data_IF_663991925654
#
_entry.id   IF_663991925654
#
_cell.length_a   1.000
_cell.length_b   1.000
_cell.length_c   1.000
_cell.angle_alpha   90.00
_cell.angle_beta   90.00
_cell.angle_gamma   90.00
#
_symmetry.space_group_name_H-M   'P 1'
#
loop_
_entity.id
_entity.type
_entity.pdbx_description
1 polymer ?
#
# COMPACT_ATOMS: atom_id res chain seq x y z
N UNK A 1 4.50 35.92 -10.28
CA UNK A 1 6.03 35.73 -8.62
C UNK A 1 6.92 34.25 -9.80
N UNK A 2 8.46 34.95 -9.45
CA UNK A 2 8.94 33.82 -9.66
C UNK A 2 8.89 32.61 -8.51
N UNK A 3 8.90 31.11 -9.02
CA UNK A 3 9.12 30.13 -7.98
C UNK A 3 10.06 30.10 -7.11
N UNK A 4 10.32 29.86 -6.31
CA UNK A 4 11.36 29.66 -5.17
C UNK A 4 11.90 28.24 -5.86
N UNK A 5 13.18 28.40 -5.32
CA UNK A 5 14.16 27.29 -5.44
C UNK A 5 13.59 25.72 -4.63
N UNK A 6 12.91 25.98 -3.57
CA UNK A 6 11.81 24.51 -3.45
C UNK A 6 11.07 24.28 -4.30
N UNK A 7 10.11 25.16 -4.91
CA UNK A 7 9.36 24.72 -5.55
C UNK A 7 9.14 24.25 -7.21
N UNK A 8 11.03 24.91 -7.60
CA UNK A 8 11.49 24.28 -8.62
C UNK A 8 12.08 23.00 -8.22
N UNK A 9 13.01 22.71 -7.41
CA UNK A 9 13.34 21.53 -7.13
C UNK A 9 11.95 20.32 -6.94
N UNK A 10 11.26 20.67 -6.13
CA UNK A 10 9.97 19.79 -5.99
C UNK A 10 9.30 19.50 -7.49
N UNK A 11 8.96 20.36 -8.46
CA UNK A 11 8.57 19.94 -9.50
C UNK A 11 9.57 19.14 -10.67
N UNK A 12 10.57 19.54 -10.36
CA UNK A 12 12.09 18.37 -11.30
C UNK A 12 11.97 17.21 -10.75
N UNK A 13 11.51 17.10 -9.73
CA UNK A 13 11.63 15.66 -8.78
C UNK A 13 10.37 14.58 -8.64
N UNK A 14 9.67 15.40 -9.11
CA UNK A 14 7.57 15.05 -8.90
C UNK A 14 7.88 14.54 -10.93
N UNK A 15 8.35 15.33 -11.72
CA UNK A 15 8.17 15.16 -13.49
C UNK A 15 8.75 14.10 -13.97
N UNK A 16 10.11 12.97 -13.36
CA UNK A 16 10.23 11.87 -14.43
C UNK A 16 8.96 11.21 -15.06
N UNK A 17 9.06 11.07 -16.08
CA UNK A 17 7.86 9.80 -16.57
C UNK A 17 7.96 8.79 -15.96
N UNK A 18 8.26 7.95 -14.88
CA UNK A 18 8.48 6.90 -14.34
C UNK A 18 7.50 6.93 -13.27
N UNK A 19 6.39 7.94 -13.60
CA UNK A 19 5.60 8.18 -12.13
C UNK A 19 4.25 8.09 -13.08
N UNK A 20 4.43 8.50 -14.23
CA UNK A 20 3.12 8.97 -14.93
C UNK A 20 3.10 7.99 -16.51
N UNK A 21 3.03 6.54 -15.56
CA UNK A 21 2.58 5.40 -16.82
C UNK A 21 1.24 5.01 -17.08
N UNK A 22 0.82 5.00 -18.24
CA UNK A 22 -0.33 4.53 -18.63
C UNK A 22 0.18 3.40 -19.20
N UNK A 23 -0.86 1.87 -18.78
CA UNK A 23 -0.67 0.53 -19.49
C UNK A 23 -2.51 0.38 -19.98
N UNK A 24 -2.70 -0.52 -21.15
CA UNK A 24 -4.02 -0.53 -21.86
C UNK A 24 -3.92 -1.72 -21.68
N UNK A 25 -5.29 -2.35 -20.57
CA UNK A 25 -5.35 -3.63 -20.55
C UNK A 25 -6.20 -3.93 -21.78
N UNK A 26 -5.55 -4.93 -22.37
CA UNK A 26 -6.69 -5.34 -23.60
C UNK A 26 -8.07 -5.63 -23.55
N UNK A 27 -8.99 -5.35 -24.52
CA UNK A 27 -10.34 -5.51 -23.69
C UNK A 27 -10.49 -7.39 -24.37
N UNK A 28 -11.16 -7.69 -23.37
CA UNK A 28 -11.92 -9.43 -23.30
C UNK A 28 -13.33 -9.27 -24.22
N UNK A 29 -13.89 -10.70 -23.74
CA UNK A 29 -15.25 -10.84 -23.75
C UNK A 29 -15.84 -9.99 -22.59
N UNK A 30 -15.54 -9.73 -21.66
CA UNK A 30 -15.98 -9.31 -20.05
C UNK A 30 -15.93 -7.83 -19.77
N UNK A 31 -15.35 -6.95 -20.55
CA UNK A 31 -14.65 -5.62 -20.74
C UNK A 31 -14.08 -5.23 -22.16
N UNK A 32 -14.16 -4.02 -22.26
CA UNK A 32 -13.52 -3.06 -23.38
C UNK A 32 -12.12 -2.79 -22.71
N UNK A 33 -11.15 -2.54 -23.85
CA UNK A 33 -9.68 -1.74 -23.38
C UNK A 33 -9.88 -0.78 -21.76
N UNK A 34 -9.24 -1.06 -21.04
CA UNK A 34 -9.06 0.27 -20.16
C UNK A 34 -7.56 0.60 -19.59
N UNK A 35 -7.70 1.69 -19.43
CA UNK A 35 -6.47 2.54 -18.88
C UNK A 35 -6.18 1.73 -17.61
N UNK A 36 -4.74 2.00 -17.00
CA UNK A 36 -4.40 1.65 -15.93
C UNK A 36 -2.95 2.75 -15.77
N UNK A 37 -3.21 3.58 -14.99
CA UNK A 37 -2.29 4.84 -14.41
C UNK A 37 -1.54 3.51 -13.33
N UNK A 38 -0.01 3.75 -13.64
CA UNK A 38 0.82 3.33 -12.47
C UNK A 38 2.35 4.03 -12.56
N UNK A 39 2.97 3.97 -11.69
CA UNK A 39 4.30 4.43 -11.24
C UNK A 39 5.51 3.30 -10.45
N UNK A 40 6.57 4.12 -10.87
CA UNK A 40 7.70 3.16 -10.51
C UNK A 40 9.02 3.69 -10.31
N UNK A 41 9.00 3.68 -8.48
CA UNK A 41 10.03 4.17 -7.70
C UNK A 41 11.17 3.52 -7.48
N UNK A 42 12.38 4.29 -7.54
CA UNK A 42 13.65 3.21 -7.64
C UNK A 42 14.32 3.25 -9.10
N UNK A 43 15.57 2.48 -9.03
CA UNK A 43 16.40 2.57 -10.40
C UNK A 43 15.32 2.22 -11.57
N UNK A 44 15.91 2.87 -12.70
CA UNK A 44 15.21 1.98 -14.42
C UNK A 44 15.81 1.33 -15.28
N UNK A 45 16.92 0.45 -14.15
CA UNK A 45 17.67 -0.79 -13.97
C UNK A 45 16.66 -1.51 -13.92
N UNK A 46 16.22 -2.61 -15.22
CA UNK A 46 15.76 -3.70 -15.69
C UNK A 46 15.93 -5.10 -15.10
N UNK A 47 17.22 -5.50 -14.70
CA UNK A 47 17.50 -6.24 -13.71
C UNK A 47 17.12 -5.91 -11.73
N UNK A 48 16.73 -5.08 -11.49
CA UNK A 48 16.66 -4.57 -10.25
C UNK A 48 15.38 -5.42 -9.92
N UNK A 49 15.60 -6.44 -8.85
CA UNK A 49 14.61 -6.74 -7.78
C UNK A 49 13.64 -5.76 -8.06
N UNK A 50 11.96 -6.62 -8.20
CA UNK A 50 10.76 -5.73 -7.90
C UNK A 50 9.76 -6.12 -7.33
N UNK A 51 9.65 -5.04 -6.66
CA UNK A 51 8.13 -5.30 -5.55
C UNK A 51 7.04 -4.50 -5.82
N UNK A 52 6.25 -5.34 -6.11
CA UNK A 52 4.32 -5.21 -6.37
C UNK A 52 4.12 -4.45 -5.50
N UNK A 53 4.12 -2.81 -5.05
CA UNK A 53 3.49 -2.50 -4.12
C UNK A 53 1.66 -2.44 -3.85
N UNK A 54 1.11 -2.49 -2.92
CA UNK A 54 -0.80 -2.78 -2.90
C UNK A 54 -0.60 -1.87 -2.59
N UNK A 55 -1.21 -0.77 -2.24
CA UNK A 55 -1.55 0.26 -1.61
C UNK A 55 -2.68 0.19 -0.76
N UNK A 56 -2.78 1.11 0.07
CA UNK A 56 -4.27 1.11 0.97
C UNK A 56 -5.73 1.93 0.32
N UNK A 57 -6.35 2.08 1.22
CA UNK A 57 -7.76 2.50 0.47
C UNK A 57 -7.56 4.39 -0.22
N UNK A 58 -6.78 4.67 0.55
CA UNK A 58 -6.75 6.04 -0.05
C UNK A 58 -5.27 6.26 -1.21
N UNK A 59 -4.63 5.07 -1.38
CA UNK A 59 -3.16 5.04 -1.76
C UNK A 59 -3.43 4.81 -3.23
N UNK A 60 -2.80 5.86 -4.04
CA UNK A 60 -2.51 5.75 -5.08
C UNK A 60 -1.28 6.02 -5.73
N UNK A 61 -0.55 5.44 -7.16
CA UNK A 61 0.38 5.95 -7.90
C UNK A 61 1.49 6.85 -7.18
N UNK A 62 0.54 7.70 -6.45
CA UNK A 62 1.34 9.15 -6.17
C UNK A 62 2.30 9.03 -5.02
N UNK A 63 2.17 7.55 -4.40
CA UNK A 63 2.81 7.22 -3.15
C UNK A 63 4.32 6.59 -3.39
N UNK A 64 4.70 6.36 -4.91
CA UNK A 64 5.78 5.69 -5.38
C UNK A 64 6.91 7.06 -5.31
N UNK A 65 6.83 8.57 -4.81
CA UNK A 65 7.14 9.71 -4.80
C UNK A 65 8.13 9.30 -3.22
N UNK A 66 7.42 9.37 -2.46
CA UNK A 66 7.46 8.93 -1.11
C UNK A 66 8.82 7.45 -0.91
N UNK A 67 8.78 6.98 -1.70
CA UNK A 67 9.24 5.74 -1.81
C UNK A 67 10.55 5.76 -2.61
N UNK A 68 10.38 6.48 -3.40
CA UNK A 68 11.97 6.76 -4.96
C UNK A 68 13.53 7.00 -4.08
N UNK A 69 13.31 7.95 -3.16
CA UNK A 69 14.65 7.90 -2.77
C UNK A 69 15.40 6.75 -1.61
N UNK A 70 14.57 5.89 -1.09
CA UNK A 70 14.63 4.98 -0.35
C UNK A 70 14.98 3.44 -1.59
N UNK A 71 14.17 3.01 -2.44
CA UNK A 71 13.78 2.58 -3.43
C UNK A 71 15.30 2.59 -4.52
N UNK A 72 15.96 3.74 -4.68
CA UNK A 72 17.00 4.39 -5.36
C UNK A 72 18.07 4.10 -4.76
N UNK A 73 18.11 3.94 -2.98
CA UNK A 73 19.33 3.44 -2.72
C UNK A 73 19.83 2.13 -2.28
N UNK A 74 18.60 1.51 -2.51
CA UNK A 74 18.67 -0.01 -1.87
C UNK A 74 18.59 -0.51 -3.23
N UNK A 75 18.42 -0.28 -4.32
CA UNK A 75 18.74 -0.67 -6.06
C UNK A 75 17.33 -1.64 -6.27
N UNK A 76 16.28 -1.21 -5.55
CA UNK A 76 15.31 -1.80 -6.27
C UNK A 76 13.84 -1.24 -6.72
N UNK A 77 13.39 -1.74 -7.68
CA UNK A 77 11.95 -0.81 -8.14
C UNK A 77 11.06 -1.39 -7.65
N UNK A 78 10.32 -0.67 -7.50
CA UNK A 78 8.47 -0.69 -6.73
C UNK A 78 7.85 -0.12 -7.59
N UNK A 79 6.60 -0.75 -7.96
CA UNK A 79 5.75 -0.68 -8.89
C UNK A 79 4.38 -0.34 -8.24
N UNK A 80 3.49 0.99 -8.44
CA UNK A 80 2.50 1.23 -7.78
C UNK A 80 1.37 1.28 -8.13
N UNK A 81 -0.02 0.40 -8.37
CA UNK A 81 -0.75 0.67 -9.34
C UNK A 81 -1.96 0.94 -9.27
N UNK A 82 -2.76 2.00 -9.76
CA UNK A 82 -4.18 2.99 -9.63
C UNK A 82 -5.47 1.89 -10.09
N UNK A 83 -5.72 1.50 -8.70
CA UNK A 83 -6.72 0.64 -8.75
C UNK A 83 -7.90 0.94 -9.30
N UNK A 84 -8.84 0.22 -10.37
CA UNK A 84 -9.90 1.19 -11.26
C UNK A 84 -10.34 2.05 -10.42
N UNK A 85 -10.73 3.08 -11.28
CA UNK A 85 -11.52 4.80 -10.67
C UNK A 85 -10.45 5.49 -9.77
N UNK A 86 -9.43 5.16 -9.54
CA UNK A 86 -8.21 6.08 -9.68
C UNK A 86 -7.24 6.54 -10.46
N UNK A 87 -6.46 7.84 -10.44
CA UNK A 87 -5.44 8.52 -11.16
C UNK A 87 -6.47 8.68 -12.68
N UNK A 88 -5.45 7.74 -13.55
CA UNK A 88 -5.52 7.40 -14.88
C UNK A 88 -6.68 6.38 -15.10
N UNK A 89 -7.15 5.72 -14.03
CA UNK A 89 -7.26 4.03 -14.26
C UNK A 89 -8.61 4.32 -14.17
N UNK A 90 -9.28 3.49 -15.69
CA UNK A 90 -10.52 3.45 -15.58
C UNK A 90 -11.42 2.87 -14.57
N UNK A 91 -12.60 3.96 -14.55
CA UNK A 91 -13.38 3.16 -13.44
C UNK A 91 -14.27 2.05 -14.17
N UNK A 92 -14.30 0.89 -12.78
CA UNK A 92 -15.34 -0.47 -13.47
C UNK A 92 -16.29 -0.28 -12.31
N UNK A 93 -17.25 -1.49 -12.38
CA UNK A 93 -18.40 -2.13 -11.38
C UNK A 93 -17.77 -2.38 -10.43
N UNK A 94 -18.37 -2.21 -9.25
CA UNK A 94 -17.66 -2.39 -7.78
C UNK A 94 -17.51 -4.27 -7.69
N UNK A 95 -18.08 -5.29 -7.70
CA UNK A 95 -18.16 -6.48 -8.16
C UNK A 95 -16.58 -6.56 -9.00
N UNK A 96 -16.64 -6.31 -9.94
CA UNK A 96 -15.10 -6.24 -11.14
C UNK A 96 -13.60 -5.47 -10.69
N UNK A 97 -13.55 -4.72 -10.02
CA UNK A 97 -12.45 -4.08 -9.26
C UNK A 97 -11.27 -5.27 -8.78
N UNK A 98 -11.73 -6.61 -8.37
CA UNK A 98 -10.90 -7.15 -7.60
C UNK A 98 -10.34 -8.05 -8.69
N UNK A 99 -11.44 -8.67 -9.15
CA UNK A 99 -10.84 -9.43 -10.39
C UNK A 99 -10.33 -8.81 -11.92
N UNK A 100 -10.42 -7.37 -12.25
CA UNK A 100 -9.80 -6.37 -13.42
C UNK A 100 -8.52 -6.41 -12.53
N UNK A 101 -8.48 -5.97 -11.01
CA UNK A 101 -6.84 -6.00 -10.85
C UNK A 101 -5.61 -6.70 -11.00
N UNK A 102 -6.63 -8.27 -10.26
CA UNK A 102 -6.00 -9.45 -10.75
C UNK A 102 -5.67 -10.01 -12.25
N UNK A 103 -6.24 -9.42 -12.89
CA UNK A 103 -6.06 -9.72 -14.41
C UNK A 103 -5.24 -8.51 -15.18
N UNK A 104 -5.07 -6.74 -14.51
CA UNK A 104 -3.73 -6.40 -14.64
C UNK A 104 -2.52 -6.91 -13.99
N UNK A 105 -2.37 -7.38 -12.79
CA UNK A 105 -1.07 -7.40 -12.63
C UNK A 105 -0.20 -8.47 -13.46
N UNK A 106 -0.34 -9.31 -13.65
CA UNK A 106 0.07 -10.77 -14.32
C UNK A 106 0.23 -9.72 -16.10
N UNK A 107 -0.52 -9.15 -16.45
CA UNK A 107 -0.39 -8.53 -17.87
C UNK A 107 0.44 -7.08 -18.29
N UNK A 108 0.47 -6.08 -16.74
CA UNK A 108 1.51 -5.25 -16.41
C UNK A 108 2.99 -5.66 -16.10
N UNK A 109 3.17 -6.60 -15.50
CA UNK A 109 4.28 -7.46 -14.78
C UNK A 109 4.77 -7.90 -16.28
N UNK A 110 4.45 -8.43 -17.31
CA UNK A 110 4.69 -8.92 -18.68
C UNK A 110 4.68 -7.69 -19.61
N UNK A 111 4.28 -6.68 -19.67
CA UNK A 111 4.40 -5.34 -20.53
C UNK A 111 5.57 -4.66 -19.89
N UNK A 112 6.42 -5.07 -18.55
CA UNK A 112 7.67 -4.59 -17.83
C UNK A 112 8.90 -5.43 -18.08
N UNK A 113 8.46 -6.68 -18.83
CA UNK A 113 9.55 -7.63 -18.76
C UNK A 113 9.78 -8.05 -17.38
N UNK A 114 9.20 -8.30 -16.35
CA UNK A 114 9.27 -8.97 -15.27
C UNK A 114 8.57 -9.91 -14.85
N UNK A 115 9.61 -10.52 -14.64
CA UNK A 115 8.74 -12.63 -14.37
C UNK A 115 8.58 -12.42 -13.35
N UNK A 116 9.28 -12.07 -11.97
CA UNK A 116 9.01 -12.29 -10.44
C UNK A 116 9.08 -10.98 -9.94
N UNK A 117 8.43 -10.69 -9.07
CA UNK A 117 7.99 -9.54 -7.96
C UNK A 117 8.67 -10.40 -6.27
N UNK A 118 8.71 -9.34 -5.19
CA UNK A 118 8.78 -9.74 -3.80
C UNK A 118 7.38 -8.93 -3.47
N UNK A 119 6.29 -9.01 -3.12
CA UNK A 119 5.20 -8.69 -2.49
C UNK A 119 4.52 -7.80 -1.58
N UNK A 120 4.03 -6.43 -1.37
CA UNK A 120 3.90 -5.62 -0.04
C UNK A 120 2.68 -5.20 -0.06
N UNK A 121 1.86 -5.16 1.04
CA UNK A 121 0.98 -3.77 0.81
C UNK A 121 0.72 -3.47 2.18
N UNK A 122 -0.27 -2.69 2.25
CA UNK A 122 -0.62 -1.83 3.06
C UNK A 122 -2.19 -1.70 3.50
N UNK A 123 -2.68 -1.61 4.59
CA UNK A 123 -4.01 -1.51 5.10
C UNK A 123 -4.77 -2.02 4.30
N UNK A 124 -5.93 -1.61 2.98
CA UNK A 124 -7.17 -1.88 2.34
C UNK A 124 -6.01 -3.20 1.30
N UNK A 125 -4.68 -2.91 0.51
CA UNK A 125 -4.05 -3.68 -0.21
C UNK A 125 -3.85 -4.92 0.59
N UNK A 126 -4.12 -5.15 1.37
CA UNK A 126 -4.05 -6.58 2.01
C UNK A 126 -4.89 -7.41 0.95
N UNK A 127 -5.74 -7.01 0.69
CA UNK A 127 -7.16 -8.04 0.45
C UNK A 127 -7.10 -8.96 -0.81
N UNK A 128 -6.17 -7.31 -1.94
CA UNK A 128 -5.47 -7.52 -3.24
C UNK A 128 -4.65 -8.43 -3.08
N UNK A 129 -3.20 -7.89 -2.36
CA UNK A 129 -2.09 -8.89 -2.24
C UNK A 129 -2.49 -10.33 -1.96
N UNK A 130 -3.16 -10.49 -0.93
CA UNK A 130 -3.77 -11.63 -0.95
C UNK A 130 -4.82 -12.46 -1.60
N UNK A 131 -5.01 -12.44 -2.06
CA UNK A 131 -5.76 -12.43 -3.75
C UNK A 131 -4.42 -12.83 -4.74
N UNK A 132 -3.61 -11.79 -4.47
CA UNK A 132 -2.72 -12.35 -5.96
C UNK A 132 -1.69 -13.48 -5.39
N UNK A 133 -1.59 -13.21 -4.13
CA UNK A 133 -0.46 -14.72 -3.95
C UNK A 133 -1.27 -16.24 -4.09
N UNK A 134 -2.86 -15.91 -3.54
CA UNK A 134 -3.27 -17.28 -3.65
C UNK A 134 -3.99 -17.46 -5.53
N UNK A 135 -3.68 -17.06 -6.31
CA UNK A 135 -4.39 -17.11 -7.93
C UNK A 135 -3.34 -17.14 -8.63
N UNK A 136 -2.34 -16.05 -8.09
CA UNK A 136 -0.95 -15.85 -9.20
C UNK A 136 0.41 -16.06 -8.48
N UNK A 137 0.32 -17.48 -7.39
CA UNK A 137 1.45 -17.54 -6.69
C UNK A 137 2.97 -17.69 -7.72
N UNK A 138 2.76 -17.83 -8.75
CA UNK A 138 4.07 -18.14 -10.50
C UNK A 138 4.57 -16.77 -10.65
N UNK A 139 3.98 -15.36 -10.22
CA UNK A 139 4.60 -14.03 -10.28
C UNK A 139 5.51 -13.97 -9.22
N UNK A 140 5.61 -14.94 -7.71
CA UNK A 140 6.17 -14.46 -6.79
C UNK A 140 7.44 -15.41 -7.37
N UNK A 141 8.94 -14.40 -6.59
CA UNK A 141 10.04 -15.20 -6.60
C UNK A 141 10.00 -16.35 -6.38
N UNK A 142 10.71 -17.19 -6.94
CA UNK A 142 10.57 -18.62 -6.27
C UNK A 142 11.97 -18.64 -5.49
N UNK A 143 13.00 -18.03 -5.75
CA UNK A 143 14.12 -18.25 -4.76
C UNK A 143 13.91 -17.82 -3.41
N UNK A 144 13.25 -16.66 -3.64
CA UNK A 144 12.96 -16.46 -1.75
C UNK A 144 11.51 -15.43 -1.99
N UNK A 145 10.47 -16.34 -2.04
CA UNK A 145 9.11 -15.74 -2.07
C UNK A 145 8.90 -15.04 -0.96
N UNK A 146 8.32 -14.05 -0.81
CA UNK A 146 8.03 -12.81 -0.36
C UNK A 146 7.03 -12.59 -0.08
N UNK A 147 6.01 -11.80 1.12
CA UNK A 147 4.90 -11.25 1.22
C UNK A 147 5.62 -10.37 2.52
N UNK A 148 5.12 -9.00 2.43
CA UNK A 148 4.78 -7.76 3.35
C UNK A 148 3.87 -7.55 3.63
N UNK A 149 3.04 -7.28 4.84
CA UNK A 149 1.64 -7.20 5.11
C UNK A 149 2.00 -5.63 5.96
N UNK A 150 1.84 -4.31 5.79
CA UNK A 150 1.77 -3.48 6.91
C UNK A 150 0.29 -3.08 7.45
N UNK A 151 0.11 -3.03 8.65
CA UNK A 151 -1.21 -2.86 9.10
C UNK A 151 -2.40 -3.25 8.27
N UNK A 152 -2.41 -4.31 7.95
CA UNK A 152 -3.06 -5.74 7.61
C UNK A 152 -4.72 -5.19 7.96
N UNK A 153 -5.42 -4.69 6.15
CA UNK A 153 -7.17 -4.43 6.80
C UNK A 153 -8.00 -6.02 7.50
N UNK A 154 -8.32 -5.39 7.99
CA UNK A 154 -9.57 -6.65 9.27
C UNK A 154 -10.76 -5.99 8.93
N UNK A 155 -12.06 -6.90 8.25
CA UNK A 155 -13.14 -6.76 8.54
C UNK A 155 -13.50 -6.01 9.75
N UNK A 156 -14.65 -4.83 9.85
CA UNK A 156 -14.94 -4.16 10.94
C UNK A 156 -15.85 -4.84 12.26
N UNK A 157 -16.19 -6.03 11.92
CA UNK A 157 -16.53 -6.70 12.87
C UNK A 157 -15.79 -7.51 13.65
N UNK A 158 -14.42 -7.85 13.18
CA UNK A 158 -13.40 -8.23 14.36
C UNK A 158 -12.66 -7.23 14.75
N UNK A 159 -12.35 -6.22 13.73
CA UNK A 159 -11.51 -4.66 14.33
C UNK A 159 -11.88 -4.19 15.99
N UNK A 160 -13.28 -3.94 16.00
CA UNK A 160 -13.88 -3.44 17.50
C UNK A 160 -13.42 -2.17 17.72
N UNK A 161 -12.65 -1.36 16.73
CA UNK A 161 -12.67 0.11 16.68
C UNK A 161 -14.07 0.90 16.44
N UNK A 162 -14.13 1.98 17.15
CA UNK A 162 -15.41 2.72 16.90
C UNK A 162 -15.72 3.17 15.56
N UNK A 163 -14.35 3.76 15.17
CA UNK A 163 -14.36 4.54 14.31
C UNK A 163 -14.96 3.60 13.00
N UNK A 164 -14.47 2.39 12.57
CA UNK A 164 -14.68 1.47 11.94
C UNK A 164 -16.63 1.21 11.91
N UNK A 165 -17.10 0.83 13.72
CA UNK A 165 -18.17 0.53 13.73
C UNK A 165 -19.29 1.71 13.05
N UNK A 166 -18.54 3.19 13.54
CA UNK A 166 -19.26 3.68 12.98
C UNK A 166 -19.27 4.23 11.25
N UNK A 167 -18.19 3.96 11.04
CA UNK A 167 -18.53 3.91 9.48
C UNK A 167 -19.37 2.76 8.98
N UNK A 168 -19.14 1.78 9.08
CA UNK A 168 -20.19 0.66 8.66
C UNK A 168 -21.76 0.92 8.92
N UNK A 169 -22.03 1.91 9.90
CA UNK A 169 -23.12 2.05 9.86
C UNK A 169 -23.99 3.35 8.88
N UNK A 170 -22.74 3.85 8.15
CA UNK A 170 -23.11 5.17 7.75
C UNK A 170 -23.96 4.91 6.50
N UNK A 171 -25.23 5.40 6.00
CA UNK A 171 -26.23 5.10 4.97
C UNK A 171 -24.96 5.16 3.38
N UNK A 172 -25.19 4.57 2.38
CA UNK A 172 -24.41 4.39 1.28
C UNK A 172 -24.34 5.51 0.31
N UNK A 173 -25.67 6.30 0.93
CA UNK A 173 -25.90 7.85 0.23
C UNK A 173 -24.76 8.75 0.88
N UNK A 174 -23.95 8.52 2.13
CA UNK A 174 -22.68 9.17 2.23
C UNK A 174 -21.64 8.24 2.52
N UNK A 175 -21.46 7.08 2.15
CA UNK A 175 -20.35 6.48 1.43
C UNK A 175 -20.01 6.80 -0.01
N UNK A 176 -21.03 7.65 -1.16
CA UNK A 176 -21.29 8.13 -2.30
C UNK A 176 -20.15 9.29 -2.54
N UNK A 177 -19.86 10.14 -0.71
CA UNK A 177 -19.25 11.10 -0.37
C UNK A 177 -17.86 10.75 0.64
N UNK A 178 -17.86 9.55 0.43
CA UNK A 178 -16.68 9.20 1.47
C UNK A 178 -15.11 9.84 1.80
N UNK A 179 -14.93 10.74 0.35
CA UNK A 179 -13.80 11.46 0.31
C UNK A 179 -14.04 12.75 1.51
N UNK A 180 -15.67 13.10 1.14
CA UNK A 180 -15.57 14.63 1.72
C UNK A 180 -16.13 13.88 3.36
N UNK A 181 -16.15 13.00 3.68
CA UNK A 181 -16.97 12.33 5.35
C UNK A 181 -15.11 12.24 5.90
N UNK A 182 -14.02 11.53 5.10
CA UNK A 182 -13.07 11.46 5.15
C UNK A 182 -12.53 13.11 5.49
N UNK A 183 -12.41 13.63 4.71
CA UNK A 183 -11.82 15.43 5.22
C UNK A 183 -12.86 15.83 6.32
N UNK A 184 -13.92 15.91 6.28
CA UNK A 184 -14.58 16.22 7.27
C UNK A 184 -13.91 15.36 8.48
N UNK A 185 -13.75 14.19 9.04
CA UNK A 185 -13.55 13.89 10.03
C UNK A 185 -11.79 13.79 10.07
N UNK A 186 -11.09 13.97 9.80
CA UNK A 186 -9.58 14.45 9.66
C UNK A 186 -9.31 16.01 9.62
N UNK A 187 -10.81 16.78 9.55
CA UNK A 187 -10.48 18.11 10.33
C UNK A 187 -10.94 18.72 11.35
N UNK A 188 -12.32 18.06 11.31
CA UNK A 188 -12.85 18.71 12.62
C UNK A 188 -12.53 17.42 13.56
N UNK A 189 -11.78 16.20 13.85
CA UNK A 189 -11.44 15.73 14.71
C UNK A 189 -10.53 16.14 16.04
N UNK A 190 -10.72 16.64 17.07
CA UNK A 190 -9.96 17.06 18.06
C UNK A 190 -8.38 16.87 18.21
N UNK A 191 -7.54 16.92 18.96
CA UNK A 191 -6.06 16.86 18.54
C UNK A 191 -5.49 15.47 18.91
N UNK A 192 -6.32 14.54 19.43
CA UNK A 192 -6.61 13.13 19.70
C UNK A 192 -6.67 12.27 18.73
N UNK A 193 -7.13 13.06 17.49
CA UNK A 193 -7.18 12.19 15.93
C UNK A 193 -6.42 12.82 15.29
N UNK A 194 -5.38 13.71 15.20
CA UNK A 194 -4.60 14.47 14.42
C UNK A 194 -3.42 13.94 14.78
N UNK A 195 -3.14 12.70 15.80
CA UNK A 195 -1.72 11.98 16.03
C UNK A 195 -1.76 10.44 14.57
N UNK A 196 -2.82 10.35 14.64
CA UNK A 196 -3.16 9.22 13.67
C UNK A 196 -2.63 9.41 12.17
N UNK A 197 -1.42 9.05 11.81
CA UNK A 197 -0.90 8.96 10.56
C UNK A 197 -1.45 8.42 9.41
N UNK A 198 -2.18 9.47 8.99
CA UNK A 198 -2.95 9.35 7.32
C UNK A 198 -1.44 9.85 6.38
N UNK A 199 -1.80 9.30 5.20
CA UNK A 199 -0.84 9.78 3.90
C UNK A 199 -0.64 11.60 4.30
N UNK A 200 -2.18 12.09 4.75
CA UNK A 200 -2.37 13.22 5.34
C UNK A 200 -1.66 13.87 6.44
N UNK A 201 -1.25 12.77 7.40
CA UNK A 201 -0.33 13.26 8.75
C UNK A 201 0.97 13.31 8.54
N UNK A 202 1.28 12.46 7.47
CA UNK A 202 2.83 13.11 7.21
C UNK A 202 3.10 14.44 6.41
N UNK A 203 1.86 14.49 5.87
CA UNK A 203 1.43 15.95 5.53
C UNK A 203 1.47 17.21 6.37
N UNK A 204 0.75 16.66 7.88
CA UNK A 204 0.48 17.31 8.95
C UNK A 204 1.42 17.66 9.62
N UNK A 205 2.18 16.49 10.31
CA UNK A 205 3.45 16.55 11.05
C UNK A 205 4.95 17.38 10.18
N UNK A 206 4.68 18.06 8.90
CA UNK A 206 5.97 18.71 8.60
C UNK A 206 5.21 19.69 8.98
N UNK A 207 4.06 20.06 9.28
CA UNK A 207 3.22 21.47 9.89
C UNK A 207 3.45 21.72 11.24
N UNK A 208 3.42 20.84 12.14
CA UNK A 208 3.22 20.91 13.75
C UNK A 208 4.89 20.82 14.74
N UNK A 209 6.01 20.98 13.29
CA UNK A 209 7.28 21.06 14.51
C UNK A 209 7.35 22.78 14.62
N UNK A 210 6.49 23.42 15.47
CA UNK A 210 6.92 24.53 15.60
C UNK A 210 7.42 24.65 17.07
N UNK A 211 7.85 23.65 18.06
CA UNK A 211 7.72 24.14 19.55
C UNK A 211 9.24 22.87 19.79
N UNK A 212 10.29 22.73 19.18
CA UNK A 212 11.46 21.95 19.68
C UNK A 212 12.61 22.85 19.28
N UNK A 213 13.40 22.55 20.44
CA UNK A 213 14.68 23.51 20.24
C UNK A 213 15.70 22.82 18.74
N UNK A 214 16.97 24.17 18.45
CA UNK A 214 17.33 23.85 17.65
C UNK A 214 18.32 22.77 16.85
N UNK A 215 18.79 21.88 18.10
CA UNK A 215 19.22 20.63 18.02
C UNK A 215 18.22 19.64 17.79
N UNK A 216 16.95 19.73 18.12
CA UNK A 216 16.12 18.84 17.47
C UNK A 216 15.59 19.10 16.33
N UNK A 217 15.38 20.39 15.74
CA UNK A 217 15.24 20.16 14.72
C UNK A 217 16.54 20.40 13.70
N UNK A 218 17.72 20.15 13.85
CA UNK A 218 18.72 19.60 12.81
C UNK A 218 18.41 17.98 12.95
N UNK A 219 18.13 17.62 13.84
CA UNK A 219 17.77 16.01 13.75
C UNK A 219 16.88 15.98 13.05
N UNK A 220 15.70 16.57 13.19
CA UNK A 220 14.64 15.94 12.19
C UNK A 220 14.47 16.07 10.85
N UNK A 221 15.42 17.47 10.59
CA UNK A 221 15.74 17.43 9.24
C UNK A 221 17.53 16.75 8.67
N UNK A 222 17.83 16.24 9.54
CA UNK A 222 18.76 15.14 8.96
C UNK A 222 17.93 13.72 8.73
N UNK A 223 17.05 13.28 9.51
CA UNK A 223 16.49 11.97 9.13
C UNK A 223 15.28 12.30 8.11
N UNK A 224 14.95 13.48 7.59
CA UNK A 224 14.09 13.88 6.62
C UNK A 224 14.60 13.33 5.41
N UNK A 225 15.96 14.73 5.25
CA UNK A 225 17.31 14.15 4.05
C UNK A 225 17.63 12.92 4.09
N UNK A 226 17.85 11.65 5.10
CA UNK A 226 17.76 10.50 4.72
C UNK A 226 16.37 9.47 4.39
N UNK A 227 15.45 9.94 4.61
CA UNK A 227 14.23 9.50 4.26
C UNK A 227 13.53 9.79 2.92
N UNK A 228 14.01 11.16 2.32
CA UNK A 228 13.31 11.10 1.13
C UNK A 228 14.86 12.20 0.02
N UNK A 229 15.79 12.57 0.96
CA UNK A 229 16.65 12.87 -0.01
C UNK A 229 16.61 14.54 -0.67
N UNK A 230 15.82 15.16 0.30
CA UNK A 230 15.31 16.13 -0.14
C UNK A 230 15.11 17.02 1.34
N UNK A 231 15.39 18.20 1.14
CA UNK A 231 15.12 19.47 1.92
C UNK A 231 13.75 19.61 2.69
N UNK A 232 13.79 19.83 3.79
CA UNK A 232 12.33 19.91 4.42
C UNK A 232 11.14 20.76 3.95
N UNK A 233 11.57 22.09 2.93
CA UNK A 233 11.09 22.99 2.33
C UNK A 233 10.62 22.10 0.92
N UNK A 234 11.27 22.02 0.27
CA UNK A 234 11.27 21.06 -0.79
C UNK A 234 9.90 19.86 -0.38
N UNK A 235 10.39 19.03 0.28
CA UNK A 235 9.19 18.02 0.75
C UNK A 235 7.98 18.51 0.88
N UNK A 236 8.03 19.33 2.25
CA UNK A 236 6.44 20.33 1.76
C UNK A 236 5.95 20.62 0.61
N UNK A 237 6.79 21.55 -0.27
CA UNK A 237 6.06 21.82 -1.61
C UNK A 237 6.04 20.50 -2.79
N UNK A 238 6.41 19.40 -2.43
CA UNK A 238 6.35 18.15 -3.16
C UNK A 238 5.09 17.43 -2.70
N UNK A 239 4.65 17.30 -1.07
CA UNK A 239 3.53 17.22 -0.75
C UNK A 239 2.24 17.25 -0.98
N UNK A 240 2.79 19.10 -1.20
CA UNK A 240 1.72 19.89 -1.30
C UNK A 240 1.03 19.89 -3.07
N UNK A 241 2.04 19.43 -3.81
CA UNK A 241 1.59 19.34 -5.89
C UNK A 241 1.20 17.75 -5.71
N UNK A 242 1.72 16.64 -4.86
CA UNK A 242 1.25 15.52 -5.02
C UNK A 242 -0.43 15.54 -4.38
N UNK A 243 -0.57 16.34 -3.11
CA UNK A 243 -1.92 16.46 -2.53
C UNK A 243 -3.19 16.97 -3.85
N UNK A 244 -2.85 17.73 -4.32
CA UNK A 244 -3.09 18.47 -5.00
C UNK A 244 -3.58 17.99 -6.34
N UNK A 245 -2.56 17.00 -7.30
CA UNK A 245 -2.73 16.40 -8.71
C UNK A 245 -3.78 15.07 -8.34
N UNK A 246 -3.68 14.27 -7.39
CA UNK A 246 -4.38 13.08 -6.61
C UNK A 246 -5.32 13.70 -6.11
N UNK A 247 -6.06 15.13 -6.26
CA UNK A 247 -7.68 15.70 -5.94
C UNK A 247 -8.21 16.13 -7.41
N UNK A 248 -7.06 16.43 -8.43
CA UNK A 248 -7.44 16.68 -10.01
C UNK A 248 -7.14 15.61 -10.48
N UNK A 249 -7.24 14.70 -10.21
CA UNK A 249 -7.40 13.05 -11.33
C UNK A 249 -8.65 12.54 -9.88
N UNK A 250 -9.17 10.96 -11.51
CA UNK A 250 -10.32 10.64 -10.85
C UNK A 250 -9.82 9.93 -9.55
N UNK A 251 -10.73 9.97 -8.56
CA UNK A 251 -10.83 9.70 -7.55
C UNK A 251 -12.27 9.10 -6.83
N UNK A 252 -13.26 8.46 -8.10
CA UNK A 252 -14.54 7.76 -7.90
C UNK A 252 -14.31 6.52 -7.02
N UNK A 253 -12.96 5.81 -7.26
CA UNK A 253 -12.95 4.54 -6.90
C UNK A 253 -12.69 4.67 -5.51
N UNK A 254 -12.38 6.13 -4.85
CA UNK A 254 -12.47 6.23 -3.80
C UNK A 254 -13.71 5.34 -2.58
N UNK A 255 -15.21 6.24 -2.99
CA UNK A 255 -16.27 5.46 -2.41
C UNK A 255 -16.49 3.89 -2.76
N UNK A 256 -15.97 3.08 -3.83
CA UNK A 256 -16.03 1.85 -4.16
C UNK A 256 -15.18 1.49 -3.10
N UNK A 257 -13.62 1.18 -2.96
CA UNK A 257 -13.17 1.07 -1.87
C UNK A 257 -13.73 1.13 -0.06
N UNK A 258 -14.10 2.30 -0.19
CA UNK A 258 -14.74 1.86 1.24
C UNK A 258 -16.07 1.04 1.07
N UNK A 259 -16.74 0.58 0.24
CA UNK A 259 -17.91 0.02 0.75
C UNK A 259 -17.08 -1.76 0.11
N UNK A 260 -16.34 -2.06 -0.42
CA UNK A 260 -15.63 -3.69 -0.68
C UNK A 260 -14.93 -3.38 0.91
N UNK A 261 -14.25 -2.15 1.55
CA UNK A 261 -13.79 -2.54 2.53
C UNK A 261 -14.24 -2.98 3.67
N UNK A 262 -15.84 -2.00 3.72
CA UNK A 262 -16.87 -2.14 4.35
C UNK A 262 -18.11 -3.57 4.30
N UNK A 263 -17.80 -3.57 3.32
CA UNK A 263 -18.87 -5.13 2.91
C UNK A 263 -20.10 -4.32 2.95
N UNK A 264 -20.24 -3.03 2.22
CA UNK A 264 -21.55 -2.35 2.60
C UNK A 264 -22.56 -2.56 1.50
N UNK A 265 -22.02 -4.00 0.55
CA UNK A 265 -23.77 -4.38 -0.42
C UNK A 265 -22.56 -5.70 -0.88
N UNK A 266 -24.16 -6.45 -1.31
CA UNK A 266 -23.60 -8.17 -1.73
C UNK A 266 -22.53 -8.18 -2.45
N UNK A 267 -22.59 -7.38 -3.58
CA UNK A 267 -21.06 -6.95 -4.65
C UNK A 267 -20.01 -6.82 -3.86
N UNK A 268 -19.86 -6.83 -2.46
CA UNK A 268 -18.48 -6.56 -2.00
C UNK A 268 -17.72 -7.86 -2.00
N UNK A 269 -17.41 -8.53 -2.70
CA UNK A 269 -16.71 -10.04 -2.32
C UNK A 269 -15.08 -9.73 -2.77
N UNK A 270 -14.80 -10.21 -1.50
CA UNK A 270 -13.30 -10.13 -0.92
C UNK A 270 -12.07 -11.57 -1.15
N UNK A 271 -12.96 -12.34 -2.57
CA UNK A 271 -12.61 -13.81 -2.65
C UNK A 271 -12.25 -14.85 -2.00
N UNK A 272 -10.53 -14.67 -1.83
CA UNK A 272 -9.93 -15.36 -1.27
C UNK A 272 -9.69 -15.07 0.21
N UNK A 273 -10.02 -13.83 0.38
CA UNK A 273 -9.88 -13.03 1.96
C UNK A 273 -11.33 -13.48 2.55
N UNK A 274 -12.03 -14.01 2.15
CA UNK A 274 -13.78 -13.77 3.00
C UNK A 274 -13.63 -14.14 4.24
N UNK A 275 -12.78 -15.00 4.30
CA UNK A 275 -12.01 -15.76 5.89
C UNK A 275 -10.86 -15.92 5.87
N UNK A 276 -10.08 -15.04 6.52
CA UNK A 276 -8.32 -14.97 6.61
C UNK A 276 -8.01 -16.16 6.97
N UNK A 277 -8.75 -16.84 7.53
CA UNK A 277 -7.96 -18.34 8.54
C UNK A 277 -8.23 -19.32 7.44
N UNK A 278 -9.16 -19.40 6.90
CA UNK A 278 -9.36 -20.33 5.64
C UNK A 278 -8.56 -20.02 4.53
N UNK A 279 -8.26 -18.48 3.77
CA UNK A 279 -7.41 -18.27 3.37
C UNK A 279 -5.91 -18.73 3.38
N UNK A 280 -5.25 -18.71 4.50
CA UNK A 280 -4.28 -18.48 5.29
C UNK A 280 -4.09 -20.19 4.90
N UNK A 281 -4.89 -21.27 5.71
CA UNK A 281 -4.74 -22.55 5.56
C UNK A 281 -4.14 -23.20 4.21
N UNK A 282 -5.62 -22.64 3.00
CA UNK A 282 -5.43 -22.51 1.60
C UNK A 282 -3.96 -22.30 1.26
N UNK A 283 -3.35 -21.13 1.60
CA UNK A 283 -1.77 -21.09 0.88
C UNK A 283 -1.12 -21.72 1.31
N UNK A 284 -0.80 -22.22 2.93
CA UNK A 284 -0.47 -23.46 2.76
C UNK A 284 -0.22 -24.57 2.77
N UNK A 285 -1.34 -24.93 1.98
CA UNK A 285 -0.96 -26.15 1.18
C UNK A 285 -0.79 -26.05 -0.49
N UNK A 286 -1.61 -24.77 -0.52
CA UNK A 286 -0.45 -24.53 -2.00
C UNK A 286 0.99 -24.15 -2.09
N UNK A 287 1.53 -23.64 -1.06
CA UNK A 287 2.78 -23.08 -0.98
C UNK A 287 3.63 -24.99 -0.60
N UNK A 288 3.21 -25.39 0.33
CA UNK A 288 3.79 -27.17 0.70
C UNK A 288 3.88 -27.68 -0.54
N UNK A 289 2.36 -28.03 -1.86
CA UNK A 289 2.68 -28.00 -2.99
C UNK A 289 4.03 -27.68 -3.95
N UNK A 290 4.01 -26.74 -3.94
CA UNK A 290 5.13 -25.94 -4.77
C UNK A 290 6.50 -25.91 -3.77
N UNK A 291 6.44 -26.74 -2.65
CA UNK A 291 8.00 -26.68 -2.44
C UNK A 291 8.06 -28.03 -3.18
N UNK A 292 7.78 -28.71 -2.33
CA UNK A 292 7.85 -30.13 -2.74
C UNK A 292 7.80 -30.70 -3.74
N UNK A 293 7.27 -29.49 -4.78
CA UNK A 293 7.57 -29.90 -6.27
C UNK A 293 8.75 -28.87 -6.97
N UNK A 294 9.65 -28.39 -5.81
CA UNK A 294 10.51 -27.75 -5.90
C UNK A 294 10.00 -26.62 -7.34
N UNK A 295 9.44 -26.05 -7.24
CA UNK A 295 8.53 -24.87 -7.55
C UNK A 295 8.82 -23.89 -7.56
N UNK A 296 9.12 -23.58 -5.66
CA UNK A 296 9.68 -22.63 -5.06
C UNK A 296 10.23 -22.83 -3.62
N UNK A 297 10.32 -21.67 -2.54
CA UNK A 297 11.67 -22.20 -1.69
C UNK A 297 10.19 -21.85 -0.76
N UNK A 298 10.64 -21.93 0.54
CA UNK A 298 9.64 -21.59 1.73
C UNK A 298 9.27 -20.11 1.22
N UNK A 299 7.77 -19.93 1.89
CA UNK A 299 7.38 -18.35 1.93
C UNK A 299 7.70 -17.97 3.19
N UNK A 300 8.37 -16.62 2.64
CA UNK A 300 8.32 -15.69 3.87
C UNK A 300 7.31 -14.68 4.02
N UNK A 301 6.40 -14.85 5.24
CA UNK A 301 5.32 -13.65 5.13
C UNK A 301 5.90 -12.86 6.35
N UNK A 302 6.06 -11.19 6.45
CA UNK A 302 6.15 -10.31 7.14
C UNK A 302 5.50 -9.34 7.20
N UNK A 303 5.02 -9.16 8.82
CA UNK A 303 3.43 -8.81 9.21
C UNK A 303 3.79 -7.37 10.33
N UNK A 304 3.79 -6.19 9.69
CA UNK A 304 4.03 -5.05 10.56
C UNK A 304 2.78 -4.53 10.99
N UNK A 305 2.34 -4.66 12.25
CA UNK A 305 1.59 -4.15 13.21
C UNK A 305 1.73 -2.50 13.73
N UNK A 306 0.78 -1.30 13.71
CA UNK A 306 1.38 -0.25 14.41
C UNK A 306 0.63 -0.65 16.07
N UNK A 307 1.63 0.46 16.56
CA UNK A 307 1.59 0.74 18.15
C UNK A 307 -0.22 0.88 18.54
N UNK A 308 -0.20 1.79 17.81
CA UNK A 308 -1.74 2.73 18.23
C UNK A 308 -2.14 2.73 16.44
N UNK A 309 -3.25 2.18 16.14
CA UNK A 309 -3.92 1.39 14.79
C UNK A 309 -5.67 1.63 15.26
N UNK A 310 -6.14 2.96 15.35
CA UNK A 310 -7.55 3.16 15.30
C UNK A 310 -8.28 2.45 14.29
N UNK A 311 -7.90 2.01 13.21
CA UNK A 311 -8.26 1.46 11.97
C UNK A 311 -8.56 0.13 12.09
N UNK A 312 -7.54 -0.81 12.38
CA UNK A 312 -7.70 -1.91 12.70
C UNK A 312 -7.66 -2.26 14.45
N UNK A 313 -7.38 -1.86 15.42
CA UNK A 313 -7.52 -1.85 16.67
C UNK A 313 -6.94 -3.23 17.24
N UNK A 314 -6.68 -3.49 18.48
CA UNK A 314 -6.14 -4.32 19.21
C UNK A 314 -6.70 -5.75 18.49
N UNK A 315 -8.03 -5.75 18.97
CA UNK A 315 -8.36 -7.21 18.57
C UNK A 315 -8.30 -7.77 16.99
N UNK A 316 -8.43 -6.87 16.10
CA UNK A 316 -8.28 -6.74 14.75
C UNK A 316 -6.65 -7.22 14.40
N UNK A 317 -5.59 -6.80 15.15
CA UNK A 317 -4.63 -7.35 15.09
C UNK A 317 -4.13 -8.74 15.66
N UNK A 318 -4.78 -8.74 16.53
CA UNK A 318 -5.09 -10.59 17.62
C UNK A 318 -5.28 -10.95 16.48
N UNK A 319 -6.58 -11.17 15.99
CA UNK A 319 -7.19 -11.81 14.79
C UNK A 319 -6.24 -12.13 13.88
N UNK A 320 -5.81 -11.12 13.10
CA UNK A 320 -4.89 -11.44 12.12
C UNK A 320 -3.62 -11.85 12.19
N UNK A 321 -3.51 -11.93 13.47
CA UNK A 321 -1.95 -12.22 13.84
C UNK A 321 -2.06 -13.89 14.04
N UNK A 322 -3.46 -14.17 14.70
CA UNK A 322 -3.73 -15.34 14.62
C UNK A 322 -3.82 -16.48 13.89
N UNK A 323 -3.94 -15.94 12.65
CA UNK A 323 -4.94 -16.40 11.41
C UNK A 323 -3.47 -17.31 10.63
N UNK A 324 -2.17 -16.54 11.01
CA UNK A 324 -0.56 -16.89 10.72
C UNK A 324 0.18 -17.36 11.43
N UNK A 325 -0.51 -17.65 13.11
CA UNK A 325 0.36 -18.29 14.00
C UNK A 325 0.44 -19.66 14.68
N UNK A 326 -0.83 -20.42 14.22
CA UNK A 326 -1.53 -21.08 14.38
C UNK A 326 -0.52 -22.57 14.28
N UNK A 327 -0.50 -23.41 15.71
CA UNK A 327 0.50 -24.19 15.96
C UNK A 327 0.71 -25.21 14.47
N UNK A 328 -0.68 -25.25 13.64
CA UNK A 328 -0.44 -26.15 12.36
C UNK A 328 0.20 -25.71 11.05
N UNK A 329 1.18 -24.82 11.62
CA UNK A 329 1.71 -24.07 10.01
C UNK A 329 3.39 -24.90 9.80
N UNK A 330 2.70 -25.42 8.44
CA UNK A 330 4.02 -26.11 7.51
C UNK A 330 5.54 -25.32 7.74
N UNK A 331 6.71 -26.08 8.20
CA UNK A 331 7.89 -25.50 7.64
C UNK A 331 8.17 -24.66 6.03
N UNK A 332 7.45 -24.71 5.67
CA UNK A 332 6.86 -24.20 4.36
C UNK A 332 6.52 -22.74 4.17
N UNK A 333 6.24 -21.97 5.19
CA UNK A 333 5.90 -21.03 5.80
C UNK A 333 6.63 -20.31 6.80
N UNK A 334 6.91 -19.24 6.38
CA UNK A 334 7.87 -18.44 7.60
C UNK A 334 7.17 -17.61 8.36
N UNK A 335 6.38 -17.25 9.34
CA UNK A 335 5.73 -15.79 9.48
C UNK A 335 6.48 -15.38 10.85
N UNK A 336 6.84 -13.81 10.44
CA UNK A 336 7.14 -13.03 11.21
C UNK A 336 6.21 -11.48 11.60
N UNK A 337 6.08 -11.65 12.85
CA UNK A 337 4.92 -10.22 13.17
C UNK A 337 5.62 -9.77 14.13
N UNK A 338 5.58 -8.24 13.84
CA UNK A 338 6.63 -6.93 14.43
C UNK A 338 5.43 -5.74 14.68
N UNK A 339 5.40 -5.58 15.93
CA UNK A 339 4.55 -4.24 16.00
C UNK A 339 5.64 -3.15 16.41
N UNK A 340 5.64 -2.27 15.08
CA UNK A 340 6.23 -0.97 15.03
C UNK A 340 6.27 0.25 16.05
N UNK A 341 7.01 -0.18 17.21
CA UNK A 341 7.07 1.30 18.52
C UNK A 341 6.60 2.61 17.91
N UNK A 342 5.85 3.72 18.69
CA UNK A 342 5.71 4.94 17.69
C UNK A 342 5.57 5.32 16.74
N UNK A 343 4.47 4.20 16.21
CA UNK A 343 3.60 4.12 15.05
C UNK A 343 2.21 4.15 15.05
N UNK A 344 1.44 4.89 13.81
CA UNK A 344 -0.12 4.50 14.22
C UNK A 344 -0.31 4.03 12.70
N UNK A 345 -1.49 3.64 12.33
CA UNK A 345 -2.19 3.10 10.79
C UNK A 345 -1.16 3.36 9.39
N UNK A 346 -1.04 5.01 9.07
CA UNK A 346 0.00 4.86 8.38
C UNK A 346 1.37 5.21 8.50
N UNK A 347 1.67 5.22 9.44
CA UNK A 347 3.54 5.65 9.87
C UNK A 347 4.22 4.32 10.18
N UNK A 348 3.17 3.36 9.77
CA UNK A 348 3.96 2.06 9.16
C UNK A 348 4.55 1.92 8.27
N UNK A 349 4.48 2.78 7.24
CA UNK A 349 5.26 2.89 6.08
C UNK A 349 6.43 3.94 6.19
N UNK A 350 7.11 4.03 7.14
CA UNK A 350 8.66 4.78 7.36
C UNK A 350 9.58 4.54 7.11
N UNK A 351 9.83 5.40 6.05
CA UNK A 351 10.76 5.07 4.99
C UNK A 351 12.46 4.52 5.08
N UNK A 352 12.71 4.84 6.29
CA UNK A 352 13.87 4.39 7.00
C UNK A 352 14.01 3.20 8.04
N UNK A 353 12.72 2.42 8.29
CA UNK A 353 12.43 1.15 9.23
C UNK A 353 11.67 0.83 8.00
N UNK A 354 10.58 0.10 7.96
CA UNK A 354 9.76 -0.94 7.12
C UNK A 354 9.92 -1.04 5.65
N UNK A 355 10.40 0.40 5.22
CA UNK A 355 10.35 0.37 3.43
C UNK A 355 11.44 -0.27 3.02
N UNK A 356 12.85 0.41 3.84
CA UNK A 356 14.08 -0.17 3.73
C UNK A 356 14.36 -1.66 4.37
N UNK A 357 13.65 -1.91 5.21
CA UNK A 357 14.17 -3.56 5.41
C UNK A 357 13.02 -4.22 3.99
N UNK A 358 11.56 -3.60 3.68
CA UNK A 358 11.12 -4.50 2.44
C UNK A 358 12.40 -4.47 1.42
N UNK A 359 12.81 -3.35 1.17
CA UNK A 359 14.12 -2.80 -0.23
C UNK A 359 15.03 -4.12 0.21
N UNK A 360 15.60 -3.81 1.51
CA UNK A 360 16.85 -4.94 1.65
C UNK A 360 16.38 -6.43 1.27
N UNK A 361 15.30 -6.63 1.65
CA UNK A 361 14.75 -8.12 1.84
C UNK A 361 14.87 -8.36 -0.07
N UNK A 362 13.62 -7.70 -0.33
CA UNK A 362 13.90 -8.07 -2.05
C UNK A 362 15.20 -8.13 -2.86
N UNK A 363 16.14 -7.05 -2.36
CA UNK A 363 17.87 -7.06 -2.73
C UNK A 363 18.26 -8.86 -2.47
N UNK A 364 18.26 -9.18 -1.13
CA UNK A 364 18.53 -10.38 -1.38
C UNK A 364 18.00 -11.33 -2.49
N UNK A 365 17.02 -11.19 -3.04
CA UNK A 365 16.49 -12.11 -4.16
C UNK A 365 17.40 -12.41 -5.51
N UNK A 366 19.09 -11.50 -5.35
CA UNK A 366 19.26 -11.69 -6.68
C UNK A 366 20.76 -12.65 -6.12
N UNK A 367 21.02 -12.81 -4.88
CA UNK A 367 22.03 -13.71 -4.41
C UNK A 367 21.10 -15.09 -4.79
#
# INVERSE_FOLDING_TARGET
>A
MSLTPAQIEARELLAPIKFHQIFKLPATEKHAELKVSYAIAGPSDEAAPTILFVVGMLGIRWLAFSFDHVAMEEGVRMIFIDRPGFGGSTSVPLQDRLPIYLEIVPLLLKHLNIEHVSLASHSAGTIYALNIIATLPHIICPKRPRITLLSPWVHQNLSSTTFLQIASKLPNTMINHWGAVMNFVLNSATPMIASSGSVFSTLKSAFSAAATGAATQVAAEQKLREAYGVSKETKKEMDSLIFKWAFLEDTTGLNDEARLCLKKTDDCNWNACEDYEEMVKNLVGLWTQRVEGNQSARLDVKIYFAEEDIMIGEKGKEYFRNCWTSENWTANIAVDCEQLKGTDHDSVLDPLRSLREIAKAARQTLD
#
